data_IF_071439118262
#
_entry.id   IF_071439118262
#
_cell.length_a   1.000
_cell.length_b   1.000
_cell.length_c   1.000
_cell.angle_alpha   90.00
_cell.angle_beta   90.00
_cell.angle_gamma   90.00
#
_symmetry.space_group_name_H-M   'P 1'
#
loop_
_entity.id
_entity.type
_entity.pdbx_description
1 polymer ?
#
# COMPACT_ATOMS: atom_id res chain seq x y z
N UNK A 1 5.26 24.75 24.61
CA UNK A 1 6.29 23.71 24.54
C UNK A 1 6.34 22.19 25.41
N UNK A 2 7.03 21.40 25.19
CA UNK A 2 7.45 20.10 26.60
C UNK A 2 8.74 20.69 27.79
N UNK A 3 8.04 20.23 28.69
CA UNK A 3 8.56 20.64 30.12
C UNK A 3 9.79 20.04 30.05
N UNK A 4 10.20 19.24 29.02
CA UNK A 4 11.73 18.61 29.17
C UNK A 4 12.70 19.18 28.45
N UNK A 5 12.05 20.39 27.28
CA UNK A 5 12.90 20.70 26.69
C UNK A 5 12.49 21.43 25.23
N UNK A 6 13.05 21.90 23.98
CA UNK A 6 12.56 22.38 22.75
C UNK A 6 11.92 21.66 22.04
N UNK A 7 10.67 22.22 21.48
CA UNK A 7 9.78 21.04 20.63
C UNK A 7 9.46 21.71 19.14
N UNK A 8 9.81 21.19 17.89
CA UNK A 8 9.76 21.48 16.71
C UNK A 8 8.36 20.34 16.38
N UNK A 9 7.21 20.93 16.11
CA UNK A 9 6.03 20.29 15.65
C UNK A 9 5.94 20.98 13.85
N UNK A 10 5.25 19.76 12.78
CA UNK A 10 5.15 19.46 12.06
C UNK A 10 3.69 19.47 11.95
N UNK A 11 3.49 20.13 10.78
CA UNK A 11 1.48 20.36 11.59
C UNK A 11 1.23 20.00 9.75
N UNK A 12 0.14 19.71 9.28
CA UNK A 12 -0.46 19.16 7.83
C UNK A 12 -2.33 19.53 7.94
N UNK A 13 -2.58 20.43 6.78
CA UNK A 13 -3.76 20.39 6.87
C UNK A 13 -4.43 19.69 5.88
N UNK A 14 -5.17 18.75 5.74
CA UNK A 14 -6.06 18.02 5.41
C UNK A 14 -7.25 18.80 4.28
N UNK A 15 -7.89 18.14 3.64
CA UNK A 15 -8.63 19.27 2.22
C UNK A 15 -9.97 19.66 2.73
N UNK A 16 -10.65 19.62 4.31
CA UNK A 16 -11.30 20.04 4.92
C UNK A 16 -11.21 21.09 6.13
N UNK A 17 -9.90 21.47 5.76
CA UNK A 17 -9.28 22.24 6.95
C UNK A 17 -8.99 21.64 8.33
N UNK A 18 -8.74 20.82 8.69
CA UNK A 18 -8.35 19.71 9.47
C UNK A 18 -7.09 19.86 9.98
N UNK A 19 -6.57 20.45 11.10
CA UNK A 19 -5.12 20.74 11.22
C UNK A 19 -4.54 19.34 12.26
N UNK A 20 -3.93 18.44 11.60
CA UNK A 20 -3.09 17.22 11.80
C UNK A 20 -1.68 17.31 12.57
N UNK A 21 -0.79 16.96 13.16
CA UNK A 21 0.35 16.88 14.06
C UNK A 21 0.98 15.47 13.44
N UNK A 22 1.67 15.82 12.12
CA UNK A 22 2.44 14.92 11.32
C UNK A 22 3.71 14.37 12.28
N UNK A 23 4.86 15.42 12.08
CA UNK A 23 5.75 15.33 13.29
C UNK A 23 6.46 16.12 14.25
N UNK A 24 7.14 15.43 14.74
CA UNK A 24 7.76 15.99 16.28
C UNK A 24 9.46 16.03 16.27
N UNK A 25 10.24 16.93 16.59
CA UNK A 25 11.21 16.29 16.74
C UNK A 25 11.61 17.40 18.21
N UNK A 26 11.43 16.42 19.59
CA UNK A 26 11.85 17.54 20.57
C UNK A 26 13.06 16.95 21.45
N UNK A 27 14.37 18.00 21.76
CA UNK A 27 15.03 18.15 22.83
C UNK A 27 14.57 17.62 23.95
N UNK A 28 15.29 16.73 24.92
CA UNK A 28 15.23 15.85 26.25
C UNK A 28 16.50 16.14 26.95
N UNK A 29 16.34 17.22 28.16
CA UNK A 29 17.56 16.98 29.26
C UNK A 29 17.08 16.37 30.03
N UNK A 30 16.28 16.18 30.49
CA UNK A 30 15.90 15.16 31.61
C UNK A 30 16.12 13.31 31.49
N UNK A 31 15.74 13.15 30.82
CA UNK A 31 15.64 11.22 30.42
C UNK A 31 17.49 11.24 30.63
N UNK A 32 18.45 11.78 30.06
CA UNK A 32 19.61 11.63 30.17
C UNK A 32 20.29 11.48 31.03
N UNK A 33 19.67 12.48 32.01
CA UNK A 33 20.32 12.74 33.67
C UNK A 33 19.81 11.49 34.63
N UNK A 34 18.36 11.25 34.15
CA UNK A 34 17.47 10.40 35.09
C UNK A 34 17.91 8.99 34.58
N UNK A 35 18.49 8.62 33.94
CA UNK A 35 19.12 7.54 32.66
C UNK A 35 20.54 7.35 33.71
N UNK A 36 21.08 7.74 34.24
CA UNK A 36 22.35 8.14 34.51
C UNK A 36 23.26 8.09 32.85
N UNK A 37 22.78 8.31 31.71
CA UNK A 37 23.86 8.25 30.98
C UNK A 37 25.04 9.12 30.74
N UNK A 38 25.96 8.73 30.33
CA UNK A 38 27.73 9.24 30.09
C UNK A 38 27.98 8.77 28.64
N UNK A 39 28.86 9.15 27.93
CA UNK A 39 29.43 9.28 26.90
C UNK A 39 31.27 9.49 27.47
N UNK A 40 31.99 9.06 26.44
CA UNK A 40 33.47 9.58 26.72
C UNK A 40 33.74 10.44 25.68
N UNK A 41 34.03 11.32 25.98
CA UNK A 41 34.54 13.23 25.09
C UNK A 41 35.44 12.84 24.40
N UNK A 42 36.06 13.12 23.48
CA UNK A 42 37.53 13.15 22.95
C UNK A 42 38.47 13.51 23.40
N UNK A 43 38.03 14.55 24.60
CA UNK A 43 39.54 14.71 25.86
C UNK A 43 39.40 13.74 26.98
N UNK A 44 38.79 12.39 26.72
CA UNK A 44 38.42 11.58 27.92
C UNK A 44 37.70 12.00 29.14
N UNK A 45 37.28 13.32 29.02
CA UNK A 45 35.94 13.17 29.97
C UNK A 45 34.53 12.68 29.85
N UNK A 46 33.50 11.93 30.68
CA UNK A 46 32.82 11.71 30.86
C UNK A 46 31.35 12.71 30.72
N UNK A 47 30.90 12.47 29.82
CA UNK A 47 29.81 13.88 29.69
C UNK A 47 28.37 13.04 29.30
N UNK A 48 27.47 13.83 29.94
CA UNK A 48 26.02 13.90 29.85
C UNK A 48 25.73 13.74 28.27
N UNK A 49 24.76 12.26 27.33
CA UNK A 49 24.52 12.77 25.97
C UNK A 49 23.20 13.67 26.02
N UNK A 50 23.24 14.33 24.54
CA UNK A 50 21.78 14.54 24.62
C UNK A 50 21.14 13.84 24.09
N UNK A 51 20.12 13.94 24.66
CA UNK A 51 18.82 12.81 23.65
C UNK A 51 17.57 13.50 23.09
N UNK A 52 17.26 12.50 21.50
CA UNK A 52 16.67 13.76 21.00
C UNK A 52 15.45 12.68 20.79
N UNK A 53 13.72 12.85 20.75
CA UNK A 53 12.98 12.08 20.45
C UNK A 53 12.76 12.69 18.95
N UNK A 54 11.85 11.53 18.16
CA UNK A 54 11.87 12.52 16.80
C UNK A 54 10.72 10.97 16.57
N UNK A 55 9.37 11.54 16.26
CA UNK A 55 8.48 10.91 15.55
C UNK A 55 8.06 11.57 14.01
N UNK A 56 7.84 10.91 13.46
CA UNK A 56 7.20 11.14 11.42
C UNK A 56 6.32 11.38 11.78
N UNK A 57 5.27 10.51 12.24
CA UNK A 57 3.96 10.44 11.73
C UNK A 57 2.49 10.58 12.89
N UNK A 58 3.44 11.02 13.82
CA UNK A 58 2.88 11.37 15.18
C UNK A 58 2.24 9.63 15.82
N UNK A 59 0.71 9.74 15.59
CA UNK A 59 0.44 8.92 15.92
C UNK A 59 0.15 7.71 14.43
N UNK A 60 0.39 6.67 14.29
CA UNK A 60 0.31 5.25 13.69
C UNK A 60 -1.10 5.13 13.44
N UNK A 61 -2.02 4.98 14.14
CA UNK A 61 -3.56 5.18 14.13
C UNK A 61 -4.29 6.29 13.46
N UNK A 62 -3.58 7.13 13.90
CA UNK A 62 -4.39 8.64 13.29
C UNK A 62 -4.22 8.77 11.78
N UNK A 63 -2.48 8.64 11.40
CA UNK A 63 -2.29 8.48 10.23
C UNK A 63 -2.88 7.77 9.34
N UNK A 64 -3.26 6.03 9.35
CA UNK A 64 -3.25 5.78 9.08
C UNK A 64 -5.40 6.13 8.83
N UNK A 65 -5.66 6.81 9.66
CA UNK A 65 -7.30 7.11 9.33
C UNK A 65 -7.20 8.10 8.36
N UNK A 66 -6.22 9.23 8.48
CA UNK A 66 -6.56 10.35 7.36
C UNK A 66 -5.84 9.75 6.05
N UNK A 67 -5.13 8.69 6.09
CA UNK A 67 -4.56 7.84 4.86
C UNK A 67 -5.91 7.31 4.02
N UNK A 68 -6.73 6.82 5.09
CA UNK A 68 -8.28 6.18 4.53
C UNK A 68 -9.15 7.10 4.28
N UNK A 69 -9.62 8.50 4.76
CA UNK A 69 -10.15 9.52 4.32
C UNK A 69 -9.80 9.57 2.99
N UNK A 70 -8.18 10.22 3.28
CA UNK A 70 -8.04 10.73 1.18
C UNK A 70 -7.77 9.81 0.47
N UNK A 71 -7.74 8.76 0.41
CA UNK A 71 -8.34 7.97 -0.85
C UNK A 71 -9.79 7.30 -1.33
N UNK A 72 -10.41 7.45 0.56
CA UNK A 72 -11.76 7.04 0.61
C UNK A 72 -11.58 5.85 0.36
N UNK A 73 -10.63 4.67 0.90
CA UNK A 73 -10.30 3.55 0.70
C UNK A 73 -10.05 2.98 -0.48
N UNK A 74 -9.63 3.87 -1.54
CA UNK A 74 -9.59 3.53 -3.09
C UNK A 74 -7.85 3.54 -3.06
N UNK A 75 -7.19 2.75 -2.77
CA UNK A 75 -5.92 3.27 -2.07
C UNK A 75 -5.02 2.53 -3.70
N UNK A 76 -3.49 3.65 -4.09
CA UNK A 76 -3.16 2.85 -4.98
C UNK A 76 -2.62 1.54 -4.75
N UNK A 77 -2.11 0.39 -5.99
CA UNK A 77 -1.79 -0.73 -5.58
C UNK A 77 -0.47 -0.78 -4.68
N UNK A 78 0.75 -0.13 -4.84
CA UNK A 78 1.76 -0.21 -3.66
C UNK A 78 1.19 -0.24 -2.19
N UNK A 79 -0.24 0.11 -1.82
CA UNK A 79 -0.79 0.36 -0.09
C UNK A 79 -1.64 -0.47 -0.18
N UNK A 80 -2.18 -0.67 -1.39
CA UNK A 80 -3.46 -1.72 -1.17
C UNK A 80 -2.93 -3.00 -0.17
N UNK A 81 -3.72 -3.83 0.56
CA UNK A 81 -3.73 -4.98 1.04
C UNK A 81 -3.96 -6.16 0.55
N UNK A 82 -5.05 -5.92 -0.55
CA UNK A 82 -4.60 -6.83 -2.02
C UNK A 82 -4.57 -5.69 -2.96
N UNK A 83 -3.24 -6.24 -3.78
CA UNK A 83 -2.73 -5.54 -4.86
C UNK A 83 -3.77 -6.30 -6.29
N UNK A 84 -3.76 -7.66 -6.44
CA UNK A 84 -4.02 -8.10 -7.36
C UNK A 84 -5.42 -9.14 -6.93
N UNK A 85 -6.33 -9.53 -7.44
CA UNK A 85 -7.36 -10.10 -7.47
C UNK A 85 -7.46 -11.16 -8.66
N UNK A 86 -7.47 -12.51 -8.87
CA UNK A 86 -7.85 -13.35 -9.91
C UNK A 86 -9.06 -13.75 -9.77
N UNK A 87 -9.94 -13.35 -11.11
CA UNK A 87 -11.18 -13.97 -10.81
C UNK A 87 -11.82 -15.11 -12.15
N UNK A 88 -11.83 -15.90 -11.97
CA UNK A 88 -11.98 -16.83 -12.88
C UNK A 88 -13.30 -16.97 -13.57
N UNK A 89 -13.66 -16.90 -14.97
CA UNK A 89 -14.99 -17.11 -15.75
C UNK A 89 -15.53 -18.25 -15.22
N UNK A 90 -14.86 -18.72 -15.35
CA UNK A 90 -15.46 -20.27 -14.51
C UNK A 90 -14.44 -20.96 -13.93
N UNK A 91 -14.73 -22.31 -12.42
CA UNK A 91 -13.79 -22.43 -11.82
C UNK A 91 -12.45 -23.53 -12.56
N UNK A 92 -13.06 -24.32 -13.86
CA UNK A 92 -12.10 -24.39 -14.48
C UNK A 92 -10.79 -23.85 -15.18
N UNK A 93 -10.78 -22.20 -14.84
CA UNK A 93 -9.79 -21.51 -15.14
C UNK A 93 -9.41 -20.75 -13.93
N UNK A 94 -9.64 -21.47 -13.03
CA UNK A 94 -9.14 -20.86 -11.55
C UNK A 94 -7.36 -21.38 -11.35
N UNK A 95 -6.84 -22.48 -11.84
CA UNK A 95 -5.75 -23.33 -11.92
C UNK A 95 -4.30 -22.22 -12.44
N UNK A 96 -5.04 -21.73 -13.82
CA UNK A 96 -4.24 -20.81 -14.95
C UNK A 96 -4.42 -19.41 -14.36
N UNK A 97 -4.90 -18.64 -13.66
CA UNK A 97 -5.19 -17.78 -12.56
C UNK A 97 -4.12 -17.88 -11.44
N UNK A 98 -4.31 -18.65 -10.98
CA UNK A 98 -3.29 -19.63 -10.06
C UNK A 98 -2.02 -19.51 -10.30
N UNK A 99 -1.45 -20.16 -11.30
CA UNK A 99 -0.30 -20.27 -11.92
C UNK A 99 0.37 -18.37 -11.96
N UNK A 100 -0.27 -17.71 -12.47
CA UNK A 100 -0.15 -15.98 -12.61
C UNK A 100 -0.57 -15.48 -11.65
N UNK A 101 -1.15 -15.97 -10.61
CA UNK A 101 -1.11 -15.11 -8.84
C UNK A 101 0.20 -15.70 -8.28
N UNK A 102 0.73 -17.15 -8.42
CA UNK A 102 1.72 -17.75 -7.65
C UNK A 102 3.02 -16.75 -8.33
N UNK A 103 3.43 -16.57 -9.30
CA UNK A 103 4.65 -15.65 -9.97
C UNK A 103 4.65 -14.35 -9.33
N UNK A 104 2.76 -13.88 -9.23
CA UNK A 104 3.12 -11.90 -9.15
C UNK A 104 3.03 -12.65 -6.90
N UNK A 105 3.42 -13.12 -6.61
CA UNK A 105 3.78 -13.39 -5.05
C UNK A 105 5.15 -13.81 -4.89
N UNK A 106 5.67 -14.36 -5.97
CA UNK A 106 7.01 -14.95 -6.00
C UNK A 106 7.90 -13.43 -5.63
N UNK A 107 7.25 -12.37 -6.82
CA UNK A 107 7.89 -10.79 -6.97
C UNK A 107 7.41 -10.13 -5.94
N UNK A 108 6.63 -10.75 -4.79
CA UNK A 108 6.41 -9.82 -4.06
C UNK A 108 4.81 -8.51 -3.84
N UNK A 109 4.04 -9.13 -4.42
CA UNK A 109 3.00 -8.40 -5.23
C UNK A 109 2.22 -9.04 -3.99
N UNK A 110 1.45 -8.53 -3.24
CA UNK A 110 0.33 -9.16 -2.26
C UNK A 110 -0.91 -9.66 -3.39
N UNK A 111 -0.91 -10.82 -3.95
CA UNK A 111 -2.61 -11.13 -4.80
C UNK A 111 -2.62 -12.06 -3.95
N UNK A 112 -3.94 -12.60 -4.94
CA UNK A 112 -4.92 -13.78 -4.54
C UNK A 112 -5.80 -14.45 -5.36
N UNK A 113 -6.38 -15.22 -5.69
CA UNK A 113 -7.76 -15.88 -6.76
C UNK A 113 -8.58 -16.59 -5.85
N UNK A 114 -9.82 -15.49 -6.27
CA UNK A 114 -11.13 -15.86 -5.74
C UNK A 114 -11.93 -17.24 -6.41
N UNK A 115 -11.49 -18.21 -4.85
CA UNK A 115 -11.93 -19.41 -5.72
C UNK A 115 -13.16 -19.70 -4.94
N UNK A 116 -13.96 -18.64 -4.63
CA UNK A 116 -15.69 -18.84 -4.01
C UNK A 116 -16.49 -19.22 -4.82
N UNK A 117 -17.88 -20.23 -4.63
CA UNK A 117 -18.58 -20.43 -5.61
C UNK A 117 -19.51 -19.64 -6.02
N UNK A 118 -19.26 -18.15 -6.28
CA UNK A 118 -20.02 -17.58 -6.99
C UNK A 118 -19.53 -17.11 -7.67
N UNK A 119 -20.94 -17.01 -9.13
CA UNK A 119 -20.91 -16.00 -10.10
C UNK A 119 -19.59 -15.03 -10.36
N UNK A 120 -19.00 -15.14 -11.30
CA UNK A 120 -18.18 -13.98 -12.04
C UNK A 120 -18.40 -12.67 -11.71
N UNK A 121 -19.48 -12.12 -11.90
CA UNK A 121 -20.28 -11.22 -11.77
C UNK A 121 -20.47 -10.28 -10.47
N UNK A 122 -20.82 -11.52 -9.77
CA UNK A 122 -20.69 -11.31 -7.67
C UNK A 122 -19.44 -11.45 -7.18
N UNK A 123 -18.38 -11.93 -7.86
CA UNK A 123 -16.71 -11.84 -7.56
C UNK A 123 -16.76 -10.29 -8.35
N UNK A 124 -16.71 -9.88 -9.43
CA UNK A 124 -16.14 -8.91 -9.73
C UNK A 124 -17.04 -7.77 -8.84
N UNK A 125 -17.90 -7.48 -7.94
CA UNK A 125 -18.86 -6.68 -7.38
C UNK A 125 -18.77 -6.83 -6.15
N UNK A 126 -18.05 -8.16 -5.57
CA UNK A 126 -17.42 -7.95 -4.02
C UNK A 126 -15.89 -7.16 -4.20
N UNK A 127 -15.08 -7.96 -5.42
CA UNK A 127 -13.80 -6.34 -5.08
C UNK A 127 -13.31 -5.64 -5.54
N UNK A 128 -14.67 -5.11 -6.26
CA UNK A 128 -15.16 -3.60 -6.75
C UNK A 128 -15.68 -2.87 -5.13
N UNK A 129 -16.36 -3.64 -4.83
CA UNK A 129 -16.74 -2.81 -3.40
C UNK A 129 -15.78 -2.74 -2.53
N UNK A 130 -14.86 -3.69 -2.24
CA UNK A 130 -13.34 -3.95 -1.71
C UNK A 130 -12.50 -2.86 -1.79
N UNK A 131 -12.79 -2.35 -2.90
CA UNK A 131 -12.36 -1.52 -3.74
C UNK A 131 -10.72 -2.01 -4.28
N UNK A 132 -10.35 -3.12 -4.39
CA UNK A 132 -9.10 -4.01 -4.94
C UNK A 132 -8.99 -3.14 -6.64
N UNK A 133 -7.70 -2.43 -6.93
CA UNK A 133 -7.19 -1.77 -7.61
C UNK A 133 -7.08 -2.71 -9.05
N UNK A 134 -6.71 -3.70 -9.18
CA UNK A 134 -6.33 -4.51 -10.25
C UNK A 134 -6.96 -5.59 -9.78
N UNK A 135 -8.31 -6.42 -10.91
CA UNK A 135 -8.74 -7.31 -10.94
C UNK A 135 -8.55 -8.05 -12.64
N UNK A 136 -7.71 -9.25 -12.29
CA UNK A 136 -7.45 -10.34 -13.54
C UNK A 136 -8.80 -11.35 -14.11
N UNK A 137 -9.32 -11.27 -15.21
CA UNK A 137 -9.97 -11.47 -15.29
C UNK A 137 -9.61 -12.98 -16.37
N UNK A 138 -9.62 -14.19 -16.86
CA UNK A 138 -9.18 -14.99 -17.54
C UNK A 138 -10.63 -16.55 -17.83
N UNK A 139 -10.60 -16.51 -19.20
CA UNK A 139 -11.38 -17.63 -19.30
C UNK A 139 -10.71 -18.44 -20.52
N UNK A 140 -11.45 -19.07 -21.23
CA UNK A 140 -10.58 -20.47 -22.28
C UNK A 140 -10.10 -19.89 -23.57
N UNK A 141 -10.55 -18.02 -23.93
CA UNK A 141 -9.77 -17.26 -24.56
C UNK A 141 -8.00 -16.79 -24.07
N UNK A 142 -8.57 -16.93 -22.96
CA UNK A 142 -7.38 -16.45 -22.15
C UNK A 142 -6.29 -17.36 -22.38
N UNK A 143 -6.67 -18.59 -21.83
CA UNK A 143 -5.89 -19.84 -21.10
C UNK A 143 -5.10 -20.55 -22.18
N UNK A 144 -6.01 -20.16 -23.74
CA UNK A 144 -5.35 -20.70 -24.53
C UNK A 144 -4.48 -19.70 -25.50
N UNK A 145 -4.69 -18.10 -25.24
CA UNK A 145 -3.38 -17.62 -25.62
C UNK A 145 -2.82 -17.10 -25.19
N UNK A 146 -2.44 -17.51 -23.49
CA UNK A 146 -1.62 -17.11 -22.85
C UNK A 146 -1.43 -15.75 -22.17
N UNK A 147 -2.78 -15.47 -21.96
CA UNK A 147 -2.98 -14.13 -22.02
C UNK A 147 -4.02 -13.65 -20.73
N UNK A 148 -4.54 -12.45 -20.39
CA UNK A 148 -5.32 -12.23 -19.16
C UNK A 148 -5.67 -10.94 -19.71
N UNK A 149 -7.24 -10.77 -19.24
CA UNK A 149 -7.90 -9.57 -19.07
C UNK A 149 -7.87 -8.64 -17.64
N UNK A 150 -7.90 -7.17 -17.86
CA UNK A 150 -7.72 -6.28 -16.87
C UNK A 150 -9.18 -5.88 -16.73
N UNK A 151 -9.19 -5.73 -15.39
CA UNK A 151 -10.25 -4.66 -15.09
C UNK A 151 -10.01 -3.83 -13.59
N UNK A 152 -10.64 -2.63 -14.11
CA UNK A 152 -10.49 -1.59 -12.58
C UNK A 152 -11.43 -1.53 -12.09
N UNK A 153 -11.09 -0.41 -11.45
CA UNK A 153 -12.16 0.53 -10.21
C UNK A 153 -13.50 0.92 -10.42
N UNK A 154 -13.11 1.53 -11.65
CA UNK A 154 -14.27 2.52 -12.65
C UNK A 154 -15.22 1.74 -13.60
N UNK A 155 -14.51 0.05 -13.42
CA UNK A 155 -15.01 -0.63 -14.40
C UNK A 155 -14.42 -1.14 -16.10
N UNK A 156 -13.30 0.19 -16.50
CA UNK A 156 -13.38 -0.38 -17.68
C UNK A 156 -12.66 -1.24 -17.64
N UNK A 157 -11.93 -1.86 -19.05
CA UNK A 157 -11.10 -3.20 -18.77
C UNK A 157 -10.12 -3.01 -20.05
N UNK A 158 -9.00 -3.65 -20.23
CA UNK A 158 -8.08 -3.88 -21.17
C UNK A 158 -7.65 -5.50 -21.27
N UNK A 159 -8.28 -6.02 -22.32
CA UNK A 159 -8.38 -7.90 -23.11
C UNK A 159 -7.28 -7.86 -23.45
N UNK A 160 -7.19 -9.46 -23.16
CA UNK A 160 -6.39 -9.95 -24.39
C UNK A 160 -4.28 -9.63 -23.68
N UNK A 161 -3.96 -9.25 -23.10
CA UNK A 161 -2.79 -8.83 -22.29
C UNK A 161 -2.02 -9.87 -22.17
N UNK A 162 -0.79 -10.36 -23.20
CA UNK A 162 0.16 -11.65 -22.47
C UNK A 162 0.61 -11.26 -20.88
N UNK A 163 0.45 -12.68 -20.33
CA UNK A 163 0.58 -12.69 -19.33
C UNK A 163 1.82 -11.98 -18.68
N UNK A 164 3.38 -12.44 -19.19
CA UNK A 164 3.92 -11.40 -18.96
C UNK A 164 4.19 -9.94 -18.88
N UNK A 165 3.74 -9.80 -20.10
CA UNK A 165 3.57 -8.22 -20.20
C UNK A 165 2.69 -7.31 -19.21
N UNK A 166 1.37 -8.38 -18.56
CA UNK A 166 0.36 -7.85 -17.35
C UNK A 166 1.36 -7.99 -15.85
N UNK A 167 2.37 -8.81 -15.60
CA UNK A 167 3.04 -9.60 -14.74
C UNK A 167 4.05 -7.54 -14.62
N UNK A 168 4.30 -7.60 -15.69
CA UNK A 168 5.82 -6.26 -15.72
C UNK A 168 4.96 -5.05 -15.90
N UNK A 169 3.41 -4.53 -16.20
CA UNK A 169 2.60 -4.05 -16.15
C UNK A 169 2.37 -3.39 -14.41
N UNK A 170 2.45 -4.60 -13.46
CA UNK A 170 1.60 -4.53 -12.38
C UNK A 170 2.50 -4.36 -11.75
N UNK A 171 4.04 -4.93 -11.71
CA UNK A 171 5.07 -4.42 -10.72
C UNK A 171 5.76 -3.50 -10.94
N UNK A 172 5.81 -2.22 -12.63
CA UNK A 172 5.93 -1.53 -12.83
C UNK A 172 5.15 -0.15 -11.81
N UNK A 173 3.91 -0.09 -11.87
CA UNK A 173 2.96 0.85 -11.16
C UNK A 173 2.73 0.26 -9.60
N UNK A 174 3.59 -0.42 -9.29
CA UNK A 174 3.81 -0.81 -7.60
C UNK A 174 5.08 -0.05 -7.02
N UNK A 175 6.05 -0.27 -8.30
CA UNK A 175 7.64 0.31 -8.00
C UNK A 175 7.15 1.83 -8.27
N UNK A 176 6.39 2.26 -9.11
CA UNK A 176 6.63 3.79 -9.55
C UNK A 176 5.33 4.69 -8.57
N UNK A 177 4.86 3.69 -8.01
CA UNK A 177 3.58 4.08 -6.94
C UNK A 177 2.23 5.12 -7.58
N UNK A 178 2.09 4.09 -8.95
CA UNK A 178 0.90 4.82 -9.65
C UNK A 178 -0.16 4.59 -8.66
N UNK A 179 -1.13 5.93 -9.01
CA UNK A 179 -2.43 5.46 -8.64
C UNK A 179 -3.28 5.17 -9.77
N UNK A 180 -3.96 3.60 -9.66
CA UNK A 180 -4.52 3.03 -10.90
C UNK A 180 -5.81 2.81 -9.86
N UNK A 181 -7.02 3.54 -10.93
CA UNK A 181 -8.25 3.47 -10.92
C UNK A 181 -8.57 2.93 -12.47
N UNK A 182 -7.82 3.57 -13.52
CA UNK A 182 -8.62 2.90 -15.24
C UNK A 182 -7.88 2.23 -16.33
N UNK A 183 -8.24 1.72 -16.87
CA UNK A 183 -7.50 1.25 -17.84
C UNK A 183 -6.04 1.81 -18.28
N UNK A 184 -6.49 3.72 -18.60
CA UNK A 184 -5.27 4.47 -18.82
C UNK A 184 -4.44 4.49 -18.15
N UNK A 185 -4.39 4.18 -16.91
CA UNK A 185 -3.68 4.57 -15.23
C UNK A 185 -2.38 3.28 -15.78
N UNK A 186 -2.58 2.39 -16.10
CA UNK A 186 -1.52 1.16 -16.09
C UNK A 186 -0.80 1.14 -17.28
N UNK A 187 -1.10 1.91 -18.51
CA UNK A 187 -0.73 1.55 -19.52
C UNK A 187 0.61 1.91 -20.53
#
# INVERSE_FOLDING_TARGET
AAYYGPKISVQARDAIGRTWQMSTIQYDFNQPERFGLEYQAADGSRQQPVMIHSAKFGSIERFLGVLVEHYAGAFPPWLSPVQVVGIPVAEQFADYLDGIVERLKVSGVRAEVDHSDDRMQKKIRTHTTQKVPIQLIAGEQDRSAGTVSFRFRDGTQTNGIPVDDAIAMIQRAIAEKTLVNTAEDLA
#
